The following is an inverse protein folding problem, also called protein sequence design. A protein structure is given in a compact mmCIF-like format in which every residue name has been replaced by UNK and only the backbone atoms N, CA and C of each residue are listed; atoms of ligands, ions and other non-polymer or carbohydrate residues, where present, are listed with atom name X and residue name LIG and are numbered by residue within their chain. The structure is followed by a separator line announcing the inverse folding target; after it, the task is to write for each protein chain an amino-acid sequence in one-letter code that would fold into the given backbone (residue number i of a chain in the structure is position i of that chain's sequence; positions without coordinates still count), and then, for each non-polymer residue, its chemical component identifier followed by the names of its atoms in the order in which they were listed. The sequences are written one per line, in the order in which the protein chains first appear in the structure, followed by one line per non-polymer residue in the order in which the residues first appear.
data_IF_021074669024
#
_entry.id   IF_021074669024
#
_cell.length_a   1.000
_cell.length_b   1.000
_cell.length_c   1.000
_cell.angle_alpha   90.00
_cell.angle_beta   90.00
_cell.angle_gamma   90.00
#
_symmetry.space_group_name_H-M   'P 1'
#
loop_
_entity.id
_entity.type
_entity.pdbx_description
1 polymer ?
#
# COMPACT_ATOMS: atom_id res chain seq x y z
N UNK A 1 1.66 4.47 -5.66
CA UNK A 1 0.31 4.71 -5.54
C UNK A 1 0.00 3.95 -3.80
N UNK A 2 -0.65 4.76 -3.45
CA UNK A 2 -1.06 4.44 -1.91
C UNK A 2 -2.66 4.46 -1.60
N UNK A 3 -2.53 3.95 -0.44
CA UNK A 3 -3.83 3.78 0.02
C UNK A 3 -4.49 2.30 -0.30
N UNK A 4 -5.73 2.75 -0.87
CA UNK A 4 -6.62 1.64 -2.03
C UNK A 4 -6.54 1.63 -3.26
N UNK A 5 -5.53 2.78 -3.88
CA UNK A 5 -5.51 3.17 -4.76
C UNK A 5 -4.66 1.90 -5.70
N UNK A 6 -3.89 0.81 -5.03
CA UNK A 6 -3.03 0.07 -5.57
C UNK A 6 -4.59 -1.25 -6.18
N UNK A 7 -5.67 -0.79 -5.88
CA UNK A 7 -6.88 -1.63 -6.51
C UNK A 7 -6.89 -1.27 -7.75
N UNK A 8 -6.53 -0.20 -8.41
CA UNK A 8 -6.49 0.47 -9.89
C UNK A 8 -5.52 -0.44 -10.53
N UNK A 9 -4.40 -0.45 -9.75
CA UNK A 9 -3.19 -1.16 -10.56
C UNK A 9 -3.37 -2.44 -10.86
N UNK A 10 -4.10 -3.66 -9.67
CA UNK A 10 -4.33 -4.66 -9.95
C UNK A 10 -5.28 -4.69 -10.70
N UNK A 11 -6.67 -3.91 -11.05
CA UNK A 11 -7.62 -4.48 -12.14
C UNK A 11 -6.64 -4.10 -13.55
N UNK A 12 -5.64 -3.22 -13.73
CA UNK A 12 -4.75 -3.13 -15.01
C UNK A 12 -4.07 -4.16 -15.39
N UNK A 13 -3.56 -5.51 -14.40
CA UNK A 13 -2.89 -5.81 -14.25
C UNK A 13 -1.50 -5.82 -13.77
N UNK A 14 -0.76 -4.46 -13.23
CA UNK A 14 0.40 -3.94 -13.40
C UNK A 14 0.97 -4.73 -11.90
N UNK A 15 0.09 -5.56 -11.19
CA UNK A 15 0.73 -6.16 -9.98
C UNK A 15 0.54 -7.39 -10.13
N UNK A 16 0.26 -8.10 -11.34
CA UNK A 16 0.84 -9.54 -11.27
C UNK A 16 1.97 -10.31 -11.27
N UNK A 17 2.97 -9.23 -11.50
CA UNK A 17 4.10 -9.52 -11.42
C UNK A 17 5.16 -8.68 -10.23
N UNK A 18 4.38 -7.86 -9.66
CA UNK A 18 4.98 -7.19 -8.61
C UNK A 18 4.52 -7.40 -6.76
N UNK A 19 5.34 -7.15 -6.41
CA UNK A 19 5.05 -7.12 -4.86
C UNK A 19 4.70 -6.03 -4.34
N UNK A 20 3.62 -5.75 -3.71
CA UNK A 20 2.84 -4.75 -3.47
C UNK A 20 2.52 -4.58 -1.80
N UNK A 21 2.38 -3.54 -1.45
CA UNK A 21 1.07 -3.08 -0.09
C UNK A 21 -0.12 -2.38 -0.31
N UNK A 22 -0.95 -2.49 0.29
CA UNK A 22 -1.97 -1.32 -0.03
C UNK A 22 -2.95 -1.39 1.14
N UNK A 23 -3.78 -0.10 1.46
CA UNK A 23 -4.90 -0.10 2.32
C UNK A 23 -6.34 -0.34 1.73
N UNK A 24 -6.24 -2.07 1.44
CA UNK A 24 -7.43 -2.46 1.50
C UNK A 24 -8.23 -3.36 2.76
N UNK A 25 -9.79 -3.49 2.62
CA UNK A 25 -10.03 -4.23 3.59
C UNK A 25 -9.88 -5.73 3.26
N UNK A 26 -9.58 -6.86 4.25
CA UNK A 26 -9.60 -8.04 4.16
C UNK A 26 -10.61 -8.99 2.93
N UNK A 27 -12.28 -8.15 2.78
CA UNK A 27 -13.03 -8.22 2.75
C UNK A 27 -13.13 -8.02 1.15
N UNK A 28 -12.44 -6.82 0.90
CA UNK A 28 -12.52 -6.56 -0.53
C UNK A 28 -11.26 -7.60 -1.29
N UNK A 29 -10.40 -7.69 -0.91
CA UNK A 29 -9.36 -8.54 -1.15
C UNK A 29 -9.31 -10.11 -1.82
N UNK A 30 -10.59 -10.26 -1.00
CA UNK A 30 -10.90 -11.82 -0.86
C UNK A 30 -12.44 -11.77 -2.26
N UNK A 31 -13.12 -10.39 -2.14
CA UNK A 31 -13.81 -10.29 -3.16
C UNK A 31 -13.51 -10.36 -4.65
N UNK A 32 -12.04 -9.68 -5.17
CA UNK A 32 -11.59 -9.50 -6.45
C UNK A 32 -10.60 -10.60 -6.82
N UNK A 33 -11.09 -11.21 -7.60
CA UNK A 33 -9.69 -12.23 -7.90
C UNK A 33 -8.96 -11.81 -8.69
N UNK A 34 -8.89 -10.54 -9.25
CA UNK A 34 -7.79 -9.86 -10.29
C UNK A 34 -6.91 -9.03 -8.84
N UNK A 35 -7.39 -9.12 -7.60
CA UNK A 35 -6.14 -8.62 -6.82
C UNK A 35 -5.33 -9.62 -6.51
N UNK A 36 -3.95 -9.78 -6.68
CA UNK A 36 -3.16 -10.58 -6.85
C UNK A 36 -2.25 -11.04 -5.10
N UNK A 37 -3.23 -11.75 -4.39
CA UNK A 37 -3.10 -12.00 -2.71
C UNK A 37 -1.49 -12.35 -2.33
N UNK A 38 -1.29 -13.02 -3.45
CA UNK A 38 0.08 -13.89 -3.69
C UNK A 38 1.40 -12.57 -3.54
N UNK A 39 1.27 -11.89 -4.42
CA UNK A 39 2.01 -10.59 -4.75
C UNK A 39 1.64 -9.59 -3.22
N UNK A 40 0.83 -9.74 -2.14
CA UNK A 40 0.85 -8.56 -1.50
C UNK A 40 1.44 -9.10 -0.17
N UNK A 41 2.61 -7.99 0.54
CA UNK A 41 3.66 -7.43 1.56
C UNK A 41 2.54 -7.17 2.50
N UNK A 42 2.77 -7.45 3.77
CA UNK A 42 1.95 -6.69 4.54
C UNK A 42 3.89 -5.95 5.29
N UNK A 43 3.47 -4.54 4.73
CA UNK A 43 4.31 -3.34 5.23
C UNK A 43 3.84 -2.03 5.02
N UNK A 44 4.38 -0.65 5.66
CA UNK A 44 3.55 0.21 5.79
C UNK A 44 3.72 0.74 4.10
N UNK A 45 5.26 0.35 3.62
CA UNK A 45 5.50 0.45 2.35
C UNK A 45 6.44 -0.15 1.88
N UNK A 46 6.19 -0.33 0.28
CA UNK A 46 7.21 -1.60 -0.11
C UNK A 46 7.40 -0.41 -1.96
N UNK A 47 8.48 -0.76 -2.09
CA UNK A 47 8.90 -0.59 -3.07
C UNK A 47 9.62 -1.87 -4.36
N UNK A 48 8.86 -1.98 -4.88
CA UNK A 48 9.59 -3.11 -6.45
C UNK A 48 9.73 -2.24 -7.55
N UNK A 49 11.01 -2.76 -7.66
CA UNK A 49 11.15 -1.87 -9.11
C UNK A 49 11.12 -0.78 -9.41
N UNK A 50 10.05 -0.22 -9.86
CA UNK A 50 9.50 1.23 -10.23
C UNK A 50 8.20 1.36 -9.80
N UNK A 51 7.80 0.54 -8.99
CA UNK A 51 6.64 0.29 -8.20
C UNK A 51 6.45 1.13 -6.41
N UNK A 52 6.53 2.09 -6.19
CA UNK A 52 6.09 2.40 -4.68
C UNK A 52 4.81 2.33 -4.69
N UNK A 53 4.40 1.44 -3.59
CA UNK A 53 2.85 1.28 -2.92
C UNK A 53 3.27 1.29 -1.19
N UNK A 54 2.14 2.18 -0.69
CA UNK A 54 2.22 2.43 0.54
C UNK A 54 0.81 2.54 1.35
N UNK A 55 0.23 2.06 2.65
CA UNK A 55 -0.78 2.55 3.36
C UNK A 55 -0.77 3.64 3.67
N UNK A 56 -2.36 4.17 3.89
CA UNK A 56 -2.78 5.48 4.07
C UNK A 56 -1.70 6.11 5.18
N UNK A 57 -1.56 5.53 6.34
CA UNK A 57 -0.76 6.56 7.36
C UNK A 57 1.06 6.33 7.11
N UNK A 58 1.29 5.97 6.21
CA UNK A 58 2.76 6.70 5.36
C UNK A 58 2.66 7.50 4.21
N UNK A 59 1.71 8.15 4.09
CA UNK A 59 2.14 9.38 3.65
C UNK A 59 3.04 9.95 3.26
N UNK A 60 3.91 10.21 4.02
CA UNK A 60 4.90 10.78 4.30
C UNK A 60 5.74 10.49 3.83
N UNK A 61 6.07 9.24 4.29
CA UNK A 61 7.55 8.08 3.89
C UNK A 61 7.26 7.78 2.39
N UNK A 62 6.00 7.59 1.48
CA UNK A 62 5.47 7.36 0.46
C UNK A 62 6.07 8.89 -0.68
N UNK A 63 5.84 9.63 -0.30
CA UNK A 63 5.97 10.91 -0.95
C UNK A 63 7.69 11.36 -0.99
N UNK A 64 8.44 11.14 0.04
CA UNK A 64 9.63 11.22 0.02
C UNK A 64 10.48 10.06 -0.84
N UNK A 65 10.16 8.80 -0.94
CA UNK A 65 10.25 8.14 -1.47
C UNK A 65 9.97 7.97 -2.77
N UNK A 66 8.80 8.79 -2.94
CA UNK A 66 8.47 9.11 -4.68
C UNK A 66 9.53 10.52 -5.21
N UNK A 67 9.65 11.04 -4.28
CA UNK A 67 10.54 11.93 -4.46
C UNK A 67 11.78 12.07 -4.88
N UNK A 68 12.66 10.77 -3.68
CA UNK A 68 13.99 10.81 -3.80
C UNK A 68 14.24 9.57 -5.43
N UNK A 69 12.78 8.88 -5.89
CA UNK A 69 13.01 8.12 -6.88
C UNK A 69 13.07 8.98 -8.36
N UNK A 70 12.43 10.18 -8.12
CA UNK A 70 12.73 11.29 -9.51
C UNK A 70 13.99 12.03 -9.09
N UNK A 71 14.77 11.89 -8.31
CA UNK A 71 15.88 12.50 -8.43
C UNK A 71 16.11 13.76 -6.93
N UNK A 72 14.82 14.65 -6.67
CA UNK A 72 14.36 15.40 -5.37
C UNK A 72 14.94 15.12 -4.42
N UNK A 73 15.59 15.88 -3.70
CA UNK A 73 16.16 15.69 -2.05
C UNK A 73 14.70 16.00 -1.65
N UNK A 74 14.40 15.49 0.27
CA UNK A 74 13.47 15.10 0.82
C UNK A 74 14.33 15.35 2.25
N UNK A 75 13.53 16.29 3.27
CA UNK A 75 14.13 16.06 4.69
C UNK A 75 13.08 15.13 5.28
N UNK A 76 13.33 14.38 6.16
CA UNK A 76 12.85 13.27 7.29
C UNK A 76 12.05 14.21 8.28
N UNK A 77 12.04 15.41 8.32
CA UNK A 77 11.96 16.34 9.72
C UNK A 77 10.36 16.56 10.26
N UNK A 78 9.53 16.38 9.52
CA UNK A 78 8.20 17.56 9.55
C UNK A 78 6.75 16.69 9.77
N UNK A 79 6.74 15.20 9.63
CA UNK A 79 5.91 14.52 9.76
C UNK A 79 6.00 13.32 10.49
N UNK A 80 5.54 12.74 11.06
CA UNK A 80 5.67 11.31 11.04
C UNK A 80 3.98 10.12 10.67
N UNK A 81 4.46 9.40 9.62
CA UNK A 81 3.62 8.64 9.31
C UNK A 81 3.26 7.07 9.91
N UNK A 82 4.94 6.36 9.73
CA UNK A 82 5.39 5.46 10.25
C UNK A 82 5.78 5.67 12.04
N UNK A 83 5.80 5.20 13.11
CA UNK A 83 6.05 5.30 13.84
C UNK A 83 6.69 4.65 14.73
N UNK A 84 6.75 3.36 14.30
CA UNK A 84 7.25 2.17 14.62
C UNK A 84 8.63 1.44 13.28
N UNK A 85 9.94 0.61 13.56
CA UNK A 85 10.45 0.19 13.13
C UNK A 85 9.55 -1.15 12.12
N UNK A 86 8.67 -1.95 13.58
CA UNK A 86 8.22 -2.95 12.98
C UNK A 86 6.80 -2.78 13.21
N UNK A 87 6.03 -3.51 12.37
CA UNK A 87 4.48 -3.61 12.62
C UNK A 87 4.27 -5.31 12.63
N UNK A 88 3.34 -5.31 13.44
CA UNK A 88 2.88 -6.87 13.50
C UNK A 88 1.82 -7.15 11.74
N UNK A 89 1.57 -8.08 11.39
CA UNK A 89 0.70 -8.39 10.22
C UNK A 89 -0.85 -7.95 10.53
N UNK A 90 -0.86 -7.99 11.66
CA UNK A 90 -2.42 -7.69 12.53
C UNK A 90 -2.54 -6.65 12.41
N UNK A 91 -1.45 -5.47 12.88
CA UNK A 91 -1.55 -3.97 12.69
C UNK A 91 -1.89 -3.34 11.37
N UNK A 92 -1.47 -4.46 10.09
CA UNK A 92 -1.79 -3.86 8.60
C UNK A 92 -2.82 -5.00 7.81
N UNK A 93 -3.37 -5.03 9.10
CA UNK A 93 -4.64 -6.17 8.09
C UNK A 93 -6.30 -5.32 8.59
N UNK A 94 -7.15 -4.84 7.74
CA UNK A 94 -7.76 -3.78 7.59
C UNK A 94 -9.20 -4.99 7.71
N UNK A 95 -10.59 -4.53 8.42
CA UNK A 95 -11.71 -5.05 8.35
C UNK A 95 -12.72 -3.81 8.68
N UNK A 96 -13.91 -4.34 8.06
CA UNK A 96 -15.31 -3.57 8.17
C UNK A 96 -16.16 -4.33 8.49
N UNK A 97 -17.11 -3.97 8.75
CA UNK A 97 -18.48 -4.06 8.71
C UNK A 97 -19.92 -4.32 7.85
N UNK A 98 -19.43 -2.41 7.58
CA UNK A 98 -20.11 -2.51 6.09
C UNK A 98 -20.18 -3.60 5.08
N UNK A 99 -21.29 -3.82 4.37
CA UNK A 99 -21.65 -4.32 3.42
C UNK A 99 -21.04 -4.01 2.45
N UNK A 100 -19.74 -5.07 2.04
CA UNK A 100 -18.45 -4.28 0.74
C UNK A 100 -19.29 -4.68 -0.67
N UNK A 101 -20.57 -4.33 -1.00
CA UNK A 101 -21.20 -4.31 -1.82
C UNK A 101 -21.74 -3.04 -2.19
N UNK A 102 -21.17 -2.22 -1.21
CA UNK A 102 -21.49 -0.72 -1.26
C UNK A 102 -20.04 -0.19 -1.12
N UNK A 103 -18.60 -1.05 -1.09
CA UNK A 103 -17.67 -0.46 -1.43
C UNK A 103 -17.28 -0.21 -3.01
#
# INVERSE_FOLDING_TARGET
SISSSPILLAKAGILDDRKFCAGLYEEVIDKYEFIPRKNLVRKPIYEDRNLITALGFAYREFAISVARKVGIQCSNEEFKGIIKEDYKDEELIFHTNMDYKEL
#
